data_IF_743885062088
#
_entry.id   IF_743885062088
#
_cell.length_a   1.000
_cell.length_b   1.000
_cell.length_c   1.000
_cell.angle_alpha   90.00
_cell.angle_beta   90.00
_cell.angle_gamma   90.00
#
_symmetry.space_group_name_H-M   'P 1'
#
loop_
_entity.id
_entity.type
_entity.pdbx_description
1 polymer ?
#
# COMPACT_ATOMS: atom_id res chain seq x y z
N UNK A 1 12.91 34.30 48.21
CA UNK A 1 11.65 33.50 47.40
C UNK A 1 12.24 32.50 45.90
N UNK A 2 12.71 31.53 45.92
CA UNK A 2 13.12 31.04 44.40
C UNK A 2 11.73 30.68 43.99
N UNK A 3 12.16 30.90 42.55
CA UNK A 3 11.17 30.50 41.00
C UNK A 3 11.75 29.14 40.75
N UNK A 4 10.91 28.06 41.03
CA UNK A 4 11.24 27.04 40.26
C UNK A 4 11.45 27.06 38.84
N UNK A 5 12.36 26.60 38.16
CA UNK A 5 13.03 26.21 37.04
C UNK A 5 11.93 25.02 36.47
N UNK A 6 10.94 25.50 35.23
CA UNK A 6 9.93 24.40 34.54
C UNK A 6 10.68 24.46 33.41
N UNK A 7 11.86 24.29 32.65
CA UNK A 7 11.93 24.04 31.33
C UNK A 7 12.25 23.24 30.94
N UNK A 8 11.69 22.42 30.07
CA UNK A 8 12.08 22.18 28.63
C UNK A 8 12.37 20.35 29.01
N UNK A 9 11.26 19.77 28.71
CA UNK A 9 10.86 18.27 28.81
C UNK A 9 9.91 18.15 27.31
N UNK A 10 9.34 18.67 26.67
CA UNK A 10 8.59 18.97 25.70
C UNK A 10 8.80 18.52 23.97
N UNK A 11 9.78 19.03 23.47
CA UNK A 11 10.08 19.28 22.32
C UNK A 11 10.53 18.11 21.41
N UNK A 12 11.17 16.80 22.12
CA UNK A 12 11.74 15.55 21.73
C UNK A 12 10.64 14.50 20.65
N UNK A 13 9.48 15.20 21.25
CA UNK A 13 8.79 13.70 20.99
C UNK A 13 7.73 14.40 19.71
N UNK A 14 7.85 15.85 18.90
CA UNK A 14 7.11 15.51 17.69
C UNK A 14 7.98 15.68 16.66
N UNK A 15 9.37 15.33 16.09
CA UNK A 15 10.43 14.85 15.52
C UNK A 15 10.16 13.27 14.88
N UNK A 16 9.15 12.91 15.33
CA UNK A 16 8.65 11.48 14.75
C UNK A 16 7.87 11.21 13.48
N UNK A 17 7.35 11.94 13.37
CA UNK A 17 5.80 12.14 12.65
C UNK A 17 6.36 12.53 11.11
N UNK A 18 6.34 11.68 10.23
CA UNK A 18 6.35 11.41 8.84
C UNK A 18 7.57 10.67 8.26
N UNK A 19 7.68 9.26 8.34
CA UNK A 19 7.82 8.57 7.47
C UNK A 19 6.66 7.81 6.54
N UNK A 20 6.23 8.99 5.76
CA UNK A 20 5.17 8.57 4.86
C UNK A 20 5.72 8.11 3.73
N UNK A 21 5.38 6.45 3.65
CA UNK A 21 5.85 5.76 2.38
C UNK A 21 4.91 5.98 1.12
N UNK A 22 5.27 7.39 0.61
CA UNK A 22 4.45 7.26 -0.25
C UNK A 22 4.25 6.33 -1.57
N UNK A 23 3.22 5.45 -1.24
CA UNK A 23 2.72 4.64 -2.33
C UNK A 23 2.75 4.86 -3.80
N UNK A 24 2.64 3.90 -4.65
CA UNK A 24 2.49 4.05 -6.27
C UNK A 24 0.97 5.12 -6.40
N UNK A 25 0.67 5.93 -7.07
CA UNK A 25 -0.15 7.00 -7.37
C UNK A 25 -1.31 5.77 -7.84
N UNK A 26 -2.78 6.54 -7.49
CA UNK A 26 -3.54 5.74 -7.87
C UNK A 26 -4.08 6.01 -10.04
N UNK A 27 -3.91 4.44 -10.50
CA UNK A 27 -4.58 5.20 -11.57
C UNK A 27 -3.10 4.50 -12.81
N UNK A 28 -2.26 3.98 -11.89
CA UNK A 28 -0.88 3.89 -12.38
C UNK A 28 -0.91 2.19 -12.07
N UNK A 29 0.14 1.53 -13.09
CA UNK A 29 0.04 -0.20 -13.13
C UNK A 29 1.04 -0.44 -12.01
N UNK A 30 1.56 -0.05 -11.57
CA UNK A 30 2.50 0.20 -10.05
C UNK A 30 1.12 -0.04 -8.66
N UNK A 31 0.33 0.85 -8.69
CA UNK A 31 -0.83 0.95 -7.54
C UNK A 31 -1.47 -0.40 -7.76
N UNK A 32 -2.07 -0.71 -9.07
CA UNK A 32 -2.87 -2.22 -9.43
C UNK A 32 -2.14 -2.96 -8.85
N UNK A 33 -0.62 -2.76 -9.19
CA UNK A 33 -0.01 -4.13 -8.75
C UNK A 33 -0.12 -4.24 -7.13
N UNK A 34 0.34 -3.10 -6.43
CA UNK A 34 0.51 -2.96 -5.16
C UNK A 34 -0.65 -3.56 -4.51
N UNK A 35 -2.01 -2.78 -5.28
CA UNK A 35 -3.31 -3.64 -4.41
C UNK A 35 -3.38 -4.96 -4.58
N UNK A 36 -3.20 -5.60 -5.99
CA UNK A 36 -3.30 -6.70 -6.07
C UNK A 36 -2.29 -7.80 -5.03
N UNK A 37 -1.15 -7.47 -4.74
CA UNK A 37 -0.39 -7.93 -3.61
C UNK A 37 -0.94 -7.41 -2.45
N UNK A 38 -1.28 -6.68 -1.69
CA UNK A 38 -1.81 -6.38 -0.30
C UNK A 38 -3.54 -7.10 -0.24
N UNK A 39 -3.96 -7.55 -1.68
CA UNK A 39 -5.33 -8.36 -1.44
C UNK A 39 -4.66 -10.24 -1.49
N UNK A 40 -4.02 -10.17 -1.85
CA UNK A 40 -2.96 -12.15 -1.43
C UNK A 40 -3.14 -11.66 -0.07
N UNK A 41 -2.58 -10.81 0.68
CA UNK A 41 -1.93 -10.46 2.25
C UNK A 41 -3.04 -10.63 2.95
N UNK A 42 -4.24 -10.20 2.43
CA UNK A 42 -5.36 -10.14 3.25
C UNK A 42 -6.17 -11.56 2.81
N UNK A 43 -5.64 -12.22 1.84
CA UNK A 43 -6.62 -13.37 1.61
C UNK A 43 -7.43 -13.05 0.22
N UNK A 44 -7.79 -12.31 0.07
CA UNK A 44 -8.93 -11.79 -0.80
C UNK A 44 -8.46 -12.44 -2.38
N UNK A 45 -9.60 -12.74 -3.18
CA UNK A 45 -9.22 -13.43 -4.14
C UNK A 45 -9.12 -12.10 -5.70
N UNK A 46 -8.41 -12.48 -6.44
CA UNK A 46 -7.98 -11.56 -7.26
C UNK A 46 -7.85 -12.20 -8.96
N UNK A 47 -8.39 -12.06 -9.41
CA UNK A 47 -8.77 -11.82 -11.25
C UNK A 47 -7.22 -11.44 -11.77
N UNK A 48 -6.29 -11.70 -11.66
CA UNK A 48 -5.48 -11.19 -12.07
C UNK A 48 -5.27 -11.10 -13.89
N UNK A 49 -5.44 -11.96 -14.50
CA UNK A 49 -5.92 -12.80 -15.58
C UNK A 49 -6.11 -11.39 -16.12
N UNK A 50 -8.06 -11.13 -15.96
CA UNK A 50 -9.01 -10.33 -15.99
C UNK A 50 -8.42 -8.61 -15.97
N UNK A 51 -7.35 -8.16 -14.82
CA UNK A 51 -6.72 -6.74 -14.55
C UNK A 51 -5.60 -6.91 -15.95
N UNK A 52 -4.99 -7.76 -16.45
CA UNK A 52 -3.89 -7.41 -17.08
C UNK A 52 -4.50 -7.38 -18.64
N UNK A 53 -5.55 -7.94 -18.93
CA UNK A 53 -6.37 -8.02 -19.88
C UNK A 53 -7.07 -6.51 -20.33
N UNK A 54 -7.16 -5.76 -19.11
CA UNK A 54 -7.71 -4.23 -18.83
C UNK A 54 -7.05 -3.02 -19.16
N UNK A 55 -5.12 -3.65 -18.95
CA UNK A 55 -4.30 -2.85 -18.90
C UNK A 55 -3.67 -2.26 -20.29
N UNK A 56 -3.78 -0.90 -20.76
CA UNK A 56 -3.02 -0.59 -22.14
C UNK A 56 -1.57 -2.05 -22.08
N UNK A 57 -1.47 -2.31 -23.41
CA UNK A 57 -0.50 -2.99 -23.80
C UNK A 57 0.69 -2.66 -23.39
N UNK A 58 0.98 -0.89 -23.11
CA UNK A 58 2.49 -0.67 -22.65
C UNK A 58 2.52 -0.77 -21.50
N UNK A 59 1.45 -0.70 -20.38
CA UNK A 59 1.22 -0.65 -19.03
C UNK A 59 1.61 -2.44 -18.83
N UNK A 60 1.27 -3.27 -19.40
CA UNK A 60 1.09 -4.50 -19.01
C UNK A 60 2.35 -4.77 -17.94
N UNK A 61 3.67 -4.44 -19.13
CA UNK A 61 4.82 -4.79 -18.21
C UNK A 61 5.46 -4.34 -17.21
N UNK A 62 4.78 -3.07 -16.85
CA UNK A 62 4.97 -1.88 -16.06
C UNK A 62 4.87 -2.55 -14.91
N UNK A 63 3.54 -3.06 -14.92
CA UNK A 63 2.34 -3.64 -13.98
C UNK A 63 3.40 -5.40 -13.72
N UNK A 64 3.36 -6.22 -14.64
CA UNK A 64 4.31 -6.93 -14.42
C UNK A 64 5.09 -7.06 -13.69
N UNK A 65 6.28 -6.32 -13.61
CA UNK A 65 7.80 -5.98 -12.71
C UNK A 65 7.77 -5.64 -11.63
N UNK A 66 6.18 -4.36 -11.47
CA UNK A 66 6.14 -4.10 -10.23
C UNK A 66 5.47 -5.04 -9.10
N UNK A 67 4.44 -5.84 -9.82
CA UNK A 67 3.52 -6.92 -9.00
C UNK A 67 4.83 -8.00 -8.51
N UNK A 68 6.18 -8.51 -9.43
CA UNK A 68 6.49 -9.34 -8.70
C UNK A 68 7.57 -8.74 -7.83
N UNK A 69 7.94 -7.61 -7.78
CA UNK A 69 8.63 -6.70 -6.77
C UNK A 69 8.16 -6.70 -5.37
N UNK A 70 6.39 -6.38 -5.48
CA UNK A 70 5.73 -6.34 -4.10
C UNK A 70 5.46 -7.85 -4.02
N UNK A 71 5.02 -8.85 -4.44
CA UNK A 71 5.34 -10.04 -4.06
C UNK A 71 6.78 -10.33 -3.30
N UNK A 72 7.48 -10.08 -4.13
CA UNK A 72 9.08 -10.51 -3.12
C UNK A 72 9.08 -9.86 -1.77
N UNK A 73 8.66 -8.58 -1.61
CA UNK A 73 8.37 -7.52 -0.43
C UNK A 73 7.75 -8.31 0.69
N UNK A 74 6.19 -8.66 -0.01
CA UNK A 74 5.17 -9.55 0.75
C UNK A 74 5.56 -10.75 1.47
N UNK A 75 6.48 -11.50 0.52
CA UNK A 75 7.18 -12.81 1.09
C UNK A 75 8.13 -12.23 2.13
N UNK A 76 9.21 -11.89 1.97
CA UNK A 76 9.91 -11.13 3.15
C UNK A 76 9.40 -10.64 4.12
N UNK A 77 8.31 -9.81 4.55
CA UNK A 77 7.73 -9.01 4.77
C UNK A 77 5.98 -9.22 4.79
N UNK A 78 5.23 -10.29 5.63
CA UNK A 78 3.86 -10.66 5.38
C UNK A 78 3.46 -9.97 6.53
N UNK A 79 2.47 -9.17 6.13
CA UNK A 79 1.38 -8.29 6.83
C UNK A 79 -0.09 -8.18 7.21
N UNK A 80 -0.02 -8.79 8.20
CA UNK A 80 -1.38 -8.85 8.49
C UNK A 80 -2.67 -8.09 7.69
N UNK A 81 -4.21 -8.33 8.02
CA UNK A 81 -5.23 -6.96 7.18
C UNK A 81 -6.22 -7.32 8.28
N UNK A 82 -6.17 -6.37 8.87
CA UNK A 82 -7.32 -5.86 10.01
C UNK A 82 -8.71 -5.87 8.57
N UNK A 83 -10.26 -5.58 9.44
CA UNK A 83 -11.23 -6.12 8.88
C UNK A 83 -11.28 -4.55 7.71
N UNK A 84 -11.09 -3.65 8.50
CA UNK A 84 -11.45 -2.17 7.67
C UNK A 84 -9.94 -2.10 6.67
N UNK A 85 -9.11 -2.03 6.71
CA UNK A 85 -8.46 -2.44 5.45
C UNK A 85 -8.36 -3.53 4.13
N UNK A 86 -8.97 -4.97 5.32
CA UNK A 86 -9.56 -6.15 4.19
C UNK A 86 -10.90 -4.85 3.19
N UNK A 87 -11.58 -4.89 3.84
CA UNK A 87 -12.71 -3.96 3.04
C UNK A 87 -12.23 -2.76 2.14
N UNK A 88 -11.39 -1.82 2.51
CA UNK A 88 -10.53 -1.02 1.28
C UNK A 88 -9.90 -1.45 0.46
N UNK A 89 -9.25 -2.65 0.43
CA UNK A 89 -8.43 -3.19 -0.44
C UNK A 89 -9.58 -4.27 -1.38
N UNK A 90 -10.38 -4.67 -0.89
CA UNK A 90 -11.36 -5.05 -1.74
C UNK A 90 -12.09 -4.47 -2.54
N UNK A 91 -12.33 -2.80 -2.10
CA UNK A 91 -13.28 -1.78 -3.11
C UNK A 91 -12.07 -1.53 -4.14
N UNK A 92 -11.03 -1.52 -3.87
CA UNK A 92 -9.80 -1.07 -4.81
C UNK A 92 -9.44 -1.97 -5.74
N UNK A 93 -9.63 -3.22 -5.68
CA UNK A 93 -9.34 -4.40 -5.92
C UNK A 93 -10.47 -4.39 -7.61
N UNK A 94 -11.66 -4.36 -6.87
CA UNK A 94 -12.64 -4.46 -7.60
C UNK A 94 -12.86 -2.99 -8.11
N UNK A 95 -12.23 -1.85 -8.01
CA UNK A 95 -12.30 -0.72 -9.03
C UNK A 95 -11.76 -1.30 -10.38
N UNK A 96 -9.79 -1.64 -9.66
CA UNK A 96 -9.41 -1.68 -10.81
C UNK A 96 -9.89 -3.07 -11.96
N UNK A 97 -10.92 -3.64 -11.15
CA UNK A 97 -11.19 -4.82 -12.62
C UNK A 97 -12.30 -4.19 -13.01
N UNK A 98 -12.90 -3.10 -12.96
CA UNK A 98 -13.63 -2.68 -13.59
C UNK A 98 -13.42 -1.50 -14.53
N UNK A 99 -12.19 -1.30 -14.26
CA UNK A 99 -11.67 0.15 -15.84
C UNK A 99 -11.30 -0.74 -16.53
#
# INVERSE_FOLDING_TARGET
>A
MPVPTRYLAVPLLLGLSACTTMGPEPGTPEFAAAQVSRAYDCGLRVDRGQMLARLPREERQRFVAANASFAVKAYKAPRSCEASERASVQRDVAALGRR
#
